data_IF_782794333254
#
_entry.id   IF_782794333254
#
_cell.length_a   1.000
_cell.length_b   1.000
_cell.length_c   1.000
_cell.angle_alpha   90.00
_cell.angle_beta   90.00
_cell.angle_gamma   90.00
#
_symmetry.space_group_name_H-M   'P 1'
#
loop_
_entity.id
_entity.type
_entity.pdbx_description
1 polymer ?
#
# COMPACT_ATOMS: atom_id res chain seq x y z
N UNK A 1 -7.14 7.86 -29.96
CA UNK A 1 -6.10 7.85 -28.71
C UNK A 1 -4.86 6.52 -29.44
N UNK A 2 -4.49 6.94 -30.32
CA UNK A 2 -3.73 5.20 -30.87
C UNK A 2 -3.46 4.00 -30.03
N UNK A 3 -2.26 4.91 -29.11
CA UNK A 3 -1.76 3.77 -28.37
C UNK A 3 -2.47 3.51 -27.04
N UNK A 4 -3.69 3.99 -27.12
CA UNK A 4 -4.46 3.30 -25.37
C UNK A 4 -5.64 2.51 -26.10
N UNK A 5 -5.92 3.05 -27.33
CA UNK A 5 -6.76 2.25 -28.08
C UNK A 5 -6.06 0.78 -28.26
N UNK A 6 -5.12 0.48 -28.00
CA UNK A 6 -4.52 -1.22 -28.58
C UNK A 6 -4.53 -2.21 -27.35
N UNK A 7 -4.93 -3.53 -26.91
CA UNK A 7 -5.46 -4.19 -25.95
C UNK A 7 -4.08 -4.39 -24.92
N UNK A 8 -3.11 -4.04 -25.53
CA UNK A 8 -1.68 -4.26 -25.09
C UNK A 8 -1.84 -3.05 -24.03
N UNK A 9 -2.42 -1.73 -23.91
CA UNK A 9 -2.26 -0.53 -23.07
C UNK A 9 -2.63 -1.25 -21.86
N UNK A 10 -3.99 -1.96 -21.31
CA UNK A 10 -4.29 -2.04 -20.08
C UNK A 10 -3.04 -2.78 -19.39
N UNK A 11 -2.13 -4.04 -20.22
CA UNK A 11 -1.83 -5.00 -19.33
C UNK A 11 -0.20 -3.71 -19.56
N UNK A 12 0.43 -3.59 -19.98
CA UNK A 12 1.69 -2.16 -19.96
C UNK A 12 1.13 -1.34 -19.13
N UNK A 13 -0.38 -0.39 -18.70
CA UNK A 13 -0.33 0.56 -17.48
C UNK A 13 -0.29 -0.34 -16.30
N UNK A 14 -1.17 -1.62 -16.69
CA UNK A 14 -0.96 -2.02 -14.99
C UNK A 14 0.45 -2.72 -14.59
N UNK A 15 1.38 -2.73 -14.87
CA UNK A 15 2.71 -3.23 -14.93
C UNK A 15 3.67 -1.96 -14.70
N UNK A 16 3.09 -0.79 -15.25
CA UNK A 16 4.04 0.18 -15.43
C UNK A 16 3.22 0.87 -13.91
N UNK A 17 1.67 0.44 -13.36
CA UNK A 17 1.71 1.10 -12.05
C UNK A 17 2.33 0.35 -10.79
N UNK A 18 2.31 -0.96 -11.08
CA UNK A 18 3.26 -2.31 -10.32
C UNK A 18 4.22 -1.15 -9.32
N UNK A 19 5.30 -0.88 -11.13
CA UNK A 19 6.37 -0.48 -10.73
C UNK A 19 6.68 0.75 -10.19
N UNK A 20 5.91 1.97 -10.60
CA UNK A 20 5.99 3.07 -10.43
C UNK A 20 6.08 2.92 -8.76
N UNK A 21 4.56 2.39 -8.19
CA UNK A 21 4.29 2.26 -6.96
C UNK A 21 5.21 1.24 -6.28
N UNK A 22 6.31 0.12 -6.26
CA UNK A 22 7.29 -0.20 -5.82
C UNK A 22 6.76 -1.83 -5.41
N UNK A 23 5.85 -2.25 -5.63
CA UNK A 23 4.65 -3.42 -5.35
C UNK A 23 5.11 -4.61 -6.11
N UNK A 24 5.93 -4.85 -6.82
CA UNK A 24 6.20 -6.05 -7.53
C UNK A 24 6.62 -6.90 -6.99
N UNK A 25 7.14 -7.17 -5.95
CA UNK A 25 7.67 -8.09 -4.96
C UNK A 25 7.14 -8.01 -3.83
N UNK A 26 5.73 -7.96 -3.76
CA UNK A 26 4.73 -8.02 -2.79
C UNK A 26 4.66 -9.37 -2.67
N UNK A 27 4.43 -9.97 -3.32
CA UNK A 27 3.82 -11.89 -3.07
C UNK A 27 5.32 -12.80 -2.57
N UNK A 28 6.51 -12.05 -2.62
CA UNK A 28 7.63 -13.25 -2.03
C UNK A 28 8.01 -12.12 -0.84
N UNK A 29 7.29 -11.19 -0.39
CA UNK A 29 7.79 -10.27 0.86
C UNK A 29 7.91 -11.40 2.33
N UNK A 30 8.84 -11.36 3.01
CA UNK A 30 8.90 -12.13 4.01
C UNK A 30 8.32 -11.51 5.28
N UNK A 31 6.81 -11.56 5.12
CA UNK A 31 6.18 -11.06 5.89
C UNK A 31 6.23 -12.47 6.99
N UNK A 32 6.23 -12.07 8.53
CA UNK A 32 5.98 -13.03 9.68
C UNK A 32 4.63 -13.53 9.72
N UNK A 33 4.68 -14.68 9.29
CA UNK A 33 3.28 -15.63 9.62
C UNK A 33 2.77 -15.98 10.96
N UNK A 34 3.73 -15.52 12.69
CA UNK A 34 3.15 -15.44 13.54
C UNK A 34 2.70 -14.46 13.85
N UNK A 35 3.05 -12.76 12.93
CA UNK A 35 2.32 -11.94 13.45
C UNK A 35 0.82 -11.85 12.33
N UNK A 36 1.33 -12.41 10.88
CA UNK A 36 0.55 -12.14 10.06
C UNK A 36 -0.10 -13.82 9.71
N UNK A 37 -0.88 -14.72 10.25
CA UNK A 37 -1.30 -15.49 9.85
C UNK A 37 -2.16 -16.16 8.87
N UNK A 38 -2.63 -14.95 8.72
CA UNK A 38 -3.51 -15.04 7.09
C UNK A 38 -2.21 -14.68 6.10
N UNK A 39 -1.52 -14.03 6.08
CA UNK A 39 -0.32 -14.23 4.90
C UNK A 39 0.18 -14.95 4.37
N UNK A 40 0.08 -15.05 2.98
CA UNK A 40 0.61 -16.27 1.99
C UNK A 40 0.76 -15.76 0.22
N UNK A 41 1.75 -16.00 0.24
CA UNK A 41 2.13 -15.49 -1.65
C UNK A 41 1.36 -15.08 -2.33
N UNK A 42 0.16 -16.13 -2.33
CA UNK A 42 -0.99 -16.14 -2.88
C UNK A 42 -1.92 -14.37 -2.83
N UNK A 43 -1.80 -14.33 -1.12
CA UNK A 43 -2.65 -13.18 -0.95
C UNK A 43 -2.12 -12.25 -1.39
N UNK A 44 -0.58 -12.31 -1.47
CA UNK A 44 0.51 -10.94 -1.90
C UNK A 44 0.54 -11.03 -3.55
N UNK A 45 0.28 -12.41 -3.95
CA UNK A 45 -0.24 -11.79 -5.34
C UNK A 45 -1.27 -11.26 -6.11
N UNK A 46 -2.49 -11.43 -4.71
CA UNK A 46 -3.90 -10.86 -4.95
C UNK A 46 -3.99 -9.30 -5.29
N UNK A 47 -3.17 -8.69 -3.55
CA UNK A 47 -3.06 -7.64 -3.45
C UNK A 47 -2.34 -7.13 -4.74
N UNK A 48 -1.18 -7.18 -5.37
CA UNK A 48 -0.81 -6.50 -6.51
C UNK A 48 -1.41 -6.87 -7.59
N UNK A 49 -2.57 -7.93 -7.65
CA UNK A 49 -3.27 -8.12 -8.86
C UNK A 49 -4.47 -6.95 -9.01
N UNK A 50 -4.66 -6.64 -7.85
CA UNK A 50 -5.91 -5.73 -7.12
C UNK A 50 -5.67 -4.16 -7.67
N UNK A 51 -4.34 -3.79 -7.23
CA UNK A 51 -3.62 -2.73 -7.72
C UNK A 51 -3.46 -2.18 -9.18
N UNK A 52 -3.18 -3.17 -10.04
CA UNK A 52 -3.19 -3.15 -11.60
C UNK A 52 -4.28 -2.83 -11.93
N UNK A 53 -5.75 -3.82 -11.44
CA UNK A 53 -6.70 -3.88 -11.93
C UNK A 53 -7.60 -2.76 -11.84
N UNK A 54 -7.57 -2.13 -10.39
CA UNK A 54 -7.90 -0.73 -10.13
C UNK A 54 -7.33 0.14 -10.91
N UNK A 55 -5.93 0.40 -10.88
CA UNK A 55 -5.45 1.60 -11.88
C UNK A 55 -5.90 1.63 -13.14
N UNK A 56 -5.74 0.46 -13.94
CA UNK A 56 -5.70 0.34 -15.06
C UNK A 56 -7.81 0.67 -15.84
N UNK A 57 -8.72 -0.34 -14.28
CA UNK A 57 -10.10 0.26 -14.16
C UNK A 57 -10.59 1.33 -14.52
N UNK A 58 -9.76 2.19 -13.43
CA UNK A 58 -9.74 4.14 -13.51
C UNK A 58 -9.13 4.44 -14.57
N UNK A 59 -8.32 4.41 -15.30
CA UNK A 59 -8.39 4.41 -17.20
C UNK A 59 -8.73 4.08 -18.08
N UNK A 60 -9.26 2.57 -18.02
CA UNK A 60 -10.22 2.48 -19.21
C UNK A 60 -12.01 2.40 -18.89
N UNK A 61 -12.27 2.42 -17.57
CA UNK A 61 -13.30 1.97 -17.92
C UNK A 61 -14.30 3.30 -16.64
N UNK A 62 -13.64 3.64 -15.55
CA UNK A 62 -13.95 4.61 -15.15
C UNK A 62 -13.44 6.49 -15.84
N UNK A 63 -13.11 7.59 -14.73
CA UNK A 63 -13.17 8.75 -14.87
C UNK A 63 -11.84 9.06 -15.56
N UNK A 64 -11.11 8.34 -15.41
CA UNK A 64 -9.48 8.74 -15.63
C UNK A 64 -8.69 9.70 -14.78
N UNK A 65 -9.22 9.95 -14.14
CA UNK A 65 -9.22 11.10 -12.68
C UNK A 65 -8.17 10.51 -11.72
N UNK A 66 -7.23 11.71 -11.52
CA UNK A 66 -6.60 11.63 -10.25
C UNK A 66 -7.30 11.62 -8.52
N UNK A 67 -8.73 11.88 -8.80
CA UNK A 67 -9.39 12.31 -7.95
C UNK A 67 -10.14 10.83 -7.28
N UNK A 68 -10.54 9.67 -8.49
CA UNK A 68 -11.11 8.59 -8.44
C UNK A 68 -9.68 7.67 -8.29
N UNK A 69 -8.61 7.50 -8.45
CA UNK A 69 -7.32 7.34 -8.48
C UNK A 69 -7.08 7.32 -6.68
N UNK A 70 -7.21 8.38 -6.71
CA UNK A 70 -6.58 8.79 -4.48
C UNK A 70 -7.79 8.03 -4.05
N UNK A 71 -9.19 8.77 -3.99
CA UNK A 71 -10.59 8.59 -3.44
C UNK A 71 -11.69 7.61 -3.79
N UNK A 72 -11.04 7.02 -4.74
CA UNK A 72 -12.39 5.53 -5.08
C UNK A 72 -12.93 5.36 -3.45
N UNK A 73 -13.90 4.82 -3.15
CA UNK A 73 -14.12 3.60 -1.76
C UNK A 73 -14.47 2.73 -2.17
N UNK A 74 -14.39 2.28 -3.56
CA UNK A 74 -14.40 1.10 -4.41
C UNK A 74 -12.91 0.06 -4.72
N UNK A 75 -12.71 -1.12 -4.91
CA UNK A 75 -11.85 -1.71 -5.89
C UNK A 75 -12.59 -2.84 -6.30
N UNK A 76 -11.19 -3.59 -7.25
CA UNK A 76 -11.17 -4.63 -7.59
C UNK A 76 -10.70 -6.21 -6.72
N UNK A 77 -11.28 -6.42 -6.30
CA UNK A 77 -10.92 -7.74 -5.07
C UNK A 77 -11.58 -8.80 -5.72
N UNK A 78 -11.09 -10.23 -5.54
CA UNK A 78 -11.09 -11.71 -5.44
C UNK A 78 -11.62 -12.41 -4.41
N UNK A 79 -12.01 -13.21 -3.91
CA UNK A 79 -12.77 -13.77 -2.39
C UNK A 79 -11.40 -13.73 -1.13
N UNK A 80 -9.94 -13.59 -1.83
CA UNK A 80 -9.15 -13.91 -0.94
C UNK A 80 -9.08 -12.34 -0.55
N UNK A 81 -9.20 -11.38 -0.99
CA UNK A 81 -9.26 -9.89 -0.38
C UNK A 81 -10.02 -9.40 -0.07
N UNK A 82 -11.21 -9.73 -0.21
CA UNK A 82 -12.31 -9.74 0.64
C UNK A 82 -12.31 -10.17 1.80
N UNK A 83 -12.32 -11.55 2.11
CA UNK A 83 -11.92 -11.74 3.22
C UNK A 83 -10.81 -11.20 4.19
N UNK A 84 -9.36 -10.73 3.78
CA UNK A 84 -8.32 -9.67 3.83
C UNK A 84 -9.02 -8.23 4.44
N UNK A 85 -10.26 -7.80 3.40
CA UNK A 85 -10.50 -6.34 3.49
C UNK A 85 -12.03 -6.71 4.66
N UNK A 86 -12.81 -7.89 4.99
CA UNK A 86 -13.57 -7.87 5.57
C UNK A 86 -15.08 -7.68 4.95
N UNK A 87 -14.88 -7.10 3.73
CA UNK A 87 -16.02 -7.77 2.19
C UNK A 87 -16.85 -8.38 2.45
N UNK A 88 -17.94 -8.82 2.68
CA UNK A 88 -19.00 -9.62 2.83
C UNK A 88 -19.91 -9.30 1.53
N UNK A 89 -20.56 -10.72 0.96
CA UNK A 89 -21.62 -10.59 -0.13
C UNK A 89 -21.19 -10.98 -1.14
N UNK A 90 -20.00 -11.26 -1.32
CA UNK A 90 -19.32 -11.74 -3.31
C UNK A 90 -20.49 -12.99 -3.39
N UNK A 91 -20.13 -13.10 -4.38
CA UNK A 91 -20.77 -14.40 -4.88
C UNK A 91 -19.86 -15.93 -4.73
N UNK A 92 -20.74 -16.63 -3.68
CA UNK A 92 -20.22 -18.18 -3.57
C UNK A 92 -19.62 -18.43 -5.07
N UNK A 93 -19.48 -18.60 -6.12
CA UNK A 93 -19.25 -18.94 -7.62
C UNK A 93 -18.15 -18.41 -7.74
N UNK A 94 -17.52 -17.09 -7.02
CA UNK A 94 -15.99 -16.11 -7.85
C UNK A 94 -14.71 -17.69 -6.73
N UNK A 95 -13.99 -17.84 -8.34
CA UNK A 95 -12.73 -18.15 -8.13
C UNK A 95 -11.59 -17.28 -7.98
N UNK A 96 -10.71 -17.64 -7.01
CA UNK A 96 -9.32 -17.20 -6.77
C UNK A 96 -8.55 -16.27 -8.11
N UNK A 97 -9.06 -16.25 -9.12
CA UNK A 97 -8.69 -14.96 -10.41
C UNK A 97 -9.83 -14.33 -11.16
N UNK A 98 -11.17 -14.11 -10.18
CA UNK A 98 -12.08 -13.81 -10.49
C UNK A 98 -12.38 -12.64 -9.79
N UNK A 99 -11.79 -11.47 -10.62
CA UNK A 99 -12.10 -9.90 -9.49
C UNK A 99 -13.24 -9.05 -10.08
N UNK A 100 -14.15 -9.17 -8.72
CA UNK A 100 -15.11 -7.86 -9.32
C UNK A 100 -15.41 -6.72 -8.18
N UNK A 101 -15.74 -5.84 -8.43
CA UNK A 101 -15.88 -4.58 -7.86
C UNK A 101 -17.06 -4.87 -6.73
N UNK A 102 -15.90 -3.99 -5.76
CA UNK A 102 -16.30 -4.25 -4.32
C UNK A 102 -16.27 -2.97 -3.78
N UNK A 103 -17.33 -2.62 -2.82
CA UNK A 103 -17.07 -1.27 -1.82
C UNK A 103 -16.08 -1.73 -0.85
N UNK A 104 -14.69 -0.72 -0.86
CA UNK A 104 -14.19 -0.89 0.80
C UNK A 104 -14.50 -0.57 1.72
N UNK A 105 -13.79 -0.82 2.82
CA UNK A 105 -13.93 -0.65 4.34
C UNK A 105 -13.66 1.08 4.46
N UNK A 106 -14.63 1.58 5.08
CA UNK A 106 -13.97 3.24 5.36
C UNK A 106 -12.94 3.98 5.53
N UNK A 107 -12.21 3.41 6.46
CA UNK A 107 -10.71 3.24 6.51
C UNK A 107 -9.72 3.49 4.94
N UNK A 108 -10.09 2.53 4.00
CA UNK A 108 -9.50 2.22 2.60
C UNK A 108 -10.15 3.41 1.76
N UNK A 109 -9.22 4.02 1.07
CA UNK A 109 -9.36 4.47 -0.58
C UNK A 109 -8.14 5.40 -1.13
N UNK A 110 -9.02 4.57 -2.61
CA UNK A 110 -8.11 4.84 -3.50
C UNK A 110 -6.60 4.19 -3.84
N UNK A 111 -5.94 4.03 -4.55
CA UNK A 111 -4.29 3.36 -4.44
C UNK A 111 -3.48 3.29 -2.90
N UNK A 112 -3.62 4.21 -2.03
CA UNK A 112 -2.97 4.71 -1.37
C UNK A 112 -3.58 3.41 0.34
N UNK A 113 -4.34 3.36 0.25
CA UNK A 113 -5.85 2.39 0.81
C UNK A 113 -5.30 0.63 0.57
N UNK A 114 -4.68 0.79 -0.48
CA UNK A 114 -4.06 -0.35 -1.50
C UNK A 114 -3.61 -1.10 -0.30
N UNK A 115 -3.89 -2.66 0.82
CA UNK A 115 -3.02 -3.55 1.18
C UNK A 115 -1.58 -3.64 0.38
N UNK A 116 -1.54 -3.72 -0.74
CA UNK A 116 0.21 -3.80 -1.67
C UNK A 116 0.95 -2.66 -1.20
N UNK A 117 0.28 -1.49 -1.36
CA UNK A 117 1.34 -0.50 -0.96
C UNK A 117 1.84 -0.64 0.51
N UNK A 118 0.32 -0.45 1.31
CA UNK A 118 0.65 -0.86 2.87
C UNK A 118 1.29 -2.08 3.49
N UNK A 119 1.68 -3.06 2.94
CA UNK A 119 2.29 -4.40 3.12
C UNK A 119 4.12 -3.83 2.29
N UNK A 120 4.10 -3.48 1.27
CA UNK A 120 5.41 -3.17 0.49
C UNK A 120 6.29 -2.66 1.46
N UNK A 121 5.61 -1.76 1.67
CA UNK A 121 6.41 -0.36 2.44
C UNK A 121 6.51 -0.36 4.40
N UNK A 122 6.20 -1.26 4.40
CA UNK A 122 6.72 -1.81 6.09
C UNK A 122 7.53 -2.83 6.02
N UNK A 123 7.93 -3.54 7.45
CA UNK A 123 8.49 -4.57 8.04
C UNK A 123 7.81 -5.98 7.73
N UNK A 124 8.90 -6.92 8.37
CA UNK A 124 7.93 -8.30 8.12
C UNK A 124 7.35 -8.85 9.15
N UNK A 125 7.25 -8.38 10.33
CA UNK A 125 6.75 -7.91 11.94
C UNK A 125 5.81 -6.84 12.22
N UNK A 126 5.99 -5.91 11.46
CA UNK A 126 5.19 -4.63 11.70
C UNK A 126 4.36 -3.44 10.41
N UNK A 127 3.80 -2.41 11.08
CA UNK A 127 3.91 -1.28 10.25
C UNK A 127 5.23 -0.25 9.86
N UNK A 128 5.04 0.49 9.23
CA UNK A 128 6.74 1.51 9.23
C UNK A 128 5.80 2.98 8.53
N UNK A 129 5.43 3.73 9.92
CA UNK A 129 5.16 4.77 8.98
C UNK A 129 6.21 6.04 8.61
N UNK A 130 7.42 5.35 8.82
CA UNK A 130 8.85 6.10 7.93
C UNK A 130 8.86 5.88 6.61
N UNK A 131 8.86 4.45 6.18
CA UNK A 131 9.21 3.86 4.87
C UNK A 131 7.82 4.28 3.93
N UNK A 132 6.51 4.41 4.58
CA UNK A 132 5.21 4.94 3.68
C UNK A 132 5.16 6.81 3.58
N UNK A 133 5.84 7.37 4.54
CA UNK A 133 5.92 8.43 4.40
C UNK A 133 7.14 8.90 3.17
N UNK A 134 8.06 8.05 3.14
CA UNK A 134 9.13 7.95 2.58
C UNK A 134 8.63 7.56 1.00
N UNK A 135 7.70 6.81 0.83
CA UNK A 135 6.93 6.61 -0.47
C UNK A 135 5.95 7.49 -1.09
N UNK A 136 5.80 8.48 -0.17
CA UNK A 136 4.91 9.50 -0.22
C UNK A 136 5.70 11.20 -0.68
N UNK A 137 7.12 10.98 -0.46
CA UNK A 137 7.84 11.66 -0.35
C UNK A 137 8.71 11.67 -1.64
N UNK A 138 8.84 10.29 -2.18
CA UNK A 138 10.09 9.99 -2.94
C UNK A 138 9.12 9.72 -4.39
N UNK A 139 8.14 8.96 -4.41
CA UNK A 139 7.41 8.49 -5.66
C UNK A 139 6.15 9.30 -5.89
N UNK A 140 6.13 9.94 -5.08
CA UNK A 140 4.25 11.20 -5.18
C UNK A 140 5.27 12.54 -5.56
N UNK A 141 5.85 13.06 -4.48
CA UNK A 141 6.24 14.66 -4.31
C UNK A 141 7.70 14.53 -5.27
N UNK A 142 8.51 13.47 -5.62
CA UNK A 142 9.80 13.57 -6.60
C UNK A 142 10.89 14.03 -5.38
N UNK A 143 10.58 13.95 -4.53
CA UNK A 143 11.59 14.59 -3.21
C UNK A 143 12.81 13.05 -2.80
N UNK A 144 13.95 13.33 -3.06
CA UNK A 144 14.90 12.59 -3.00
C UNK A 144 15.79 12.88 -1.25
N UNK A 145 15.77 11.90 -0.63
CA UNK A 145 16.36 11.61 0.83
C UNK A 145 17.34 10.61 0.68
N UNK A 146 18.63 11.51 1.55
CA UNK A 146 19.92 10.43 2.06
C UNK A 146 19.69 9.55 2.51
N UNK A 147 20.54 8.01 2.74
CA UNK A 147 20.43 7.34 3.46
C UNK A 147 20.66 7.74 4.82
N UNK A 148 19.70 7.35 6.15
CA UNK A 148 19.99 7.24 7.00
C UNK A 148 21.51 7.62 7.75
N UNK A 149 21.30 8.94 8.92
CA UNK A 149 22.74 8.48 9.01
C UNK A 149 23.75 6.75 10.00
N UNK A 150 24.99 6.29 10.03
CA UNK A 150 25.14 5.14 10.48
C UNK A 150 24.31 4.94 12.03
N UNK A 151 24.65 5.91 12.53
CA UNK A 151 24.21 5.85 13.96
C UNK A 151 22.42 6.31 14.05
N UNK A 152 22.08 6.34 13.09
CA UNK A 152 20.35 6.21 13.03
C UNK A 152 18.96 5.26 14.05
N UNK A 153 20.29 4.78 14.96
CA UNK A 153 19.25 3.58 15.66
C UNK A 153 18.69 2.54 15.09
N UNK A 154 17.92 1.36 15.57
CA UNK A 154 17.09 0.60 14.95
C UNK A 154 15.51 0.98 14.70
N UNK A 155 14.67 0.12 14.26
CA UNK A 155 13.35 0.38 14.57
C UNK A 155 12.89 -0.17 15.90
N UNK A 156 12.03 0.87 16.70
CA UNK A 156 11.84 0.70 17.73
C UNK A 156 10.48 -0.79 17.56
N UNK A 157 10.87 -1.20 18.81
CA UNK A 157 9.82 -2.70 19.39
C UNK A 157 8.48 -2.58 19.45
N UNK A 158 8.18 -3.51 19.27
CA UNK A 158 6.66 -3.56 19.53
C UNK A 158 6.27 -3.68 20.87
N UNK A 159 5.56 -2.16 21.01
CA UNK A 159 4.89 -2.05 22.38
C UNK A 159 3.58 -1.98 22.17
N UNK A 160 2.73 -2.96 23.02
CA UNK A 160 1.10 -3.05 22.80
C UNK A 160 0.61 -2.22 24.03
N UNK A 161 1.37 -0.99 24.89
CA UNK A 161 0.78 -0.16 25.75
C UNK A 161 0.54 1.17 24.45
N UNK A 162 1.53 1.43 23.68
CA UNK A 162 1.78 2.55 23.15
C UNK A 162 1.38 2.81 21.57
N UNK A 163 1.00 3.77 21.05
CA UNK A 163 0.52 4.10 19.89
C UNK A 163 1.93 3.97 19.00
N UNK A 164 1.71 3.83 17.44
CA UNK A 164 2.65 4.06 17.08
C UNK A 164 3.70 5.81 17.35
N UNK A 165 2.58 6.12 16.67
CA UNK A 165 3.58 8.02 17.45
C UNK A 165 4.01 7.72 18.29
N UNK A 166 3.66 7.07 20.06
CA UNK A 166 4.55 7.52 21.16
C UNK A 166 6.05 6.34 20.79
N UNK A 167 5.93 5.35 20.05
CA UNK A 167 6.93 4.34 19.87
C UNK A 167 8.09 4.99 19.09
N UNK A 168 7.67 6.14 18.37
CA UNK A 168 8.54 6.72 16.83
C UNK A 168 8.73 8.30 17.78
N UNK A 169 8.77 8.43 18.54
CA UNK A 169 8.39 9.77 19.49
C UNK A 169 9.91 10.12 19.33
N UNK A 170 10.95 9.67 19.57
CA UNK A 170 12.65 9.95 19.45
C UNK A 170 12.54 11.09 17.90
N UNK A 171 11.94 10.67 17.06
CA UNK A 171 12.52 11.20 15.65
C UNK A 171 11.72 12.68 16.26
N UNK A 172 10.64 12.85 16.69
CA UNK A 172 10.65 14.49 16.82
C UNK A 172 11.33 15.38 18.52
N UNK A 173 11.58 14.72 19.19
CA UNK A 173 12.68 15.01 20.53
C UNK A 173 14.33 14.91 20.05
N UNK A 174 14.40 14.07 19.03
CA UNK A 174 16.28 14.17 19.16
C UNK A 174 16.20 14.94 18.02
N UNK A 175 17.32 16.41 18.18
CA UNK A 175 17.65 16.63 16.93
C UNK A 175 18.34 16.67 16.32
N UNK A 176 18.85 15.34 16.12
CA UNK A 176 19.77 14.52 15.23
C UNK A 176 18.21 13.98 14.61
N UNK A 177 17.66 13.62 14.65
CA UNK A 177 16.73 12.62 13.88
C UNK A 177 15.34 13.67 13.16
N UNK A 178 15.11 14.62 13.89
CA UNK A 178 14.03 15.64 13.93
C UNK A 178 14.16 16.34 12.39
N UNK A 179 15.74 16.92 12.14
CA UNK A 179 16.09 17.42 11.06
C UNK A 179 14.97 16.65 9.70
N UNK A 180 15.26 15.56 9.74
CA UNK A 180 14.87 14.42 8.61
C UNK A 180 13.11 14.41 8.51
N UNK A 181 13.28 13.48 9.89
CA UNK A 181 11.96 13.37 10.51
C UNK A 181 10.62 13.90 10.33
N UNK A 182 10.74 15.51 10.09
CA UNK A 182 9.69 16.51 9.99
C UNK A 182 9.07 16.35 8.96
N UNK A 183 9.58 15.71 7.87
CA UNK A 183 9.45 15.62 6.61
C UNK A 183 8.85 14.14 6.49
N UNK A 184 8.78 13.30 6.86
CA UNK A 184 8.32 12.24 7.11
C UNK A 184 7.58 11.43 7.51
N UNK A 185 7.22 11.87 8.63
CA UNK A 185 7.02 11.00 10.10
C UNK A 185 5.10 11.35 10.24
N UNK A 186 4.67 12.82 9.68
CA UNK A 186 3.50 13.02 9.81
C UNK A 186 2.53 12.13 8.35
N UNK A 187 3.40 12.58 7.49
CA UNK A 187 2.62 11.57 6.26
C UNK A 187 2.75 9.98 6.49
N UNK A 188 3.42 9.72 7.09
CA UNK A 188 4.01 8.25 7.76
C UNK A 188 2.46 7.56 8.86
N UNK A 189 2.19 8.39 9.50
CA UNK A 189 0.95 8.18 10.44
C UNK A 189 -0.19 8.28 10.25
N UNK A 190 -0.17 8.87 8.61
CA UNK A 190 -1.78 9.18 7.89
C UNK A 190 -1.78 7.44 7.60
N UNK A 191 -1.07 6.69 7.16
CA UNK A 191 -1.06 5.47 6.95
C UNK A 191 -1.39 4.37 8.30
N UNK A 192 -1.18 4.75 9.36
CA UNK A 192 -1.01 4.22 10.98
C UNK A 192 -2.38 3.21 11.09
N UNK A 193 -3.59 3.56 10.48
CA UNK A 193 -5.27 3.21 11.14
C UNK A 193 -5.29 1.53 10.14
N UNK A 194 -4.63 0.86 9.85
CA UNK A 194 -4.89 -0.02 9.13
C UNK A 194 -4.22 -1.38 9.85
#
# INVERSE_FOLDING_TARGET
RRLLDDPRARELLGTFAAQWLGIESIAVADKSTVTYPEWQPALGAAMAEETRRFVTHVVFDGSGSFDELLTADYSLVNPALASHYGIAGLDPGLGDQDFVEAQLPPERAGILGHASLLASYAHSDQSSPVRRGLFVRQRLLCQQFGTPPPNAGGVPEVDPNATTRERFRQHSSDPNCSICHQFIDELGFGFERF
#
